data_IF_064726509912
#
_entry.id   IF_064726509912
#
_cell.length_a   1.000
_cell.length_b   1.000
_cell.length_c   1.000
_cell.angle_alpha   90.00
_cell.angle_beta   90.00
_cell.angle_gamma   90.00
#
_symmetry.space_group_name_H-M   'P 1'
#
loop_
_entity.id
_entity.type
_entity.pdbx_description
1 polymer ?
#
# COMPACT_ATOMS: atom_id res chain seq x y z
N UNK A 1 7.88 -2.03 2.30
CA UNK A 1 6.79 -1.34 2.76
C UNK A 1 5.71 -1.46 1.87
N UNK A 2 4.43 -2.35 2.83
CA UNK A 2 3.47 -2.38 1.51
C UNK A 2 2.71 -0.52 1.72
N UNK A 3 3.03 0.08 0.60
CA UNK A 3 2.39 1.37 0.47
C UNK A 3 1.21 1.47 -0.28
N UNK A 4 -0.16 1.28 0.38
CA UNK A 4 -1.32 1.73 -0.40
C UNK A 4 -1.27 3.20 -0.19
N UNK A 5 -1.40 3.69 -1.78
CA UNK A 5 -1.32 4.59 -2.05
C UNK A 5 -2.73 5.12 -2.04
N UNK A 6 -3.12 5.57 -1.33
CA UNK A 6 -4.20 6.53 -1.40
C UNK A 6 -4.40 7.89 -2.45
N UNK A 7 -5.75 7.69 -3.32
CA UNK A 7 -5.40 8.88 -4.32
C UNK A 7 -5.53 10.05 -3.99
N UNK A 8 -4.30 10.66 -4.92
CA UNK A 8 -4.35 12.42 -5.06
C UNK A 8 -6.00 12.39 -5.32
N UNK A 9 -6.89 13.88 -4.58
CA UNK A 9 -8.16 13.86 -5.13
C UNK A 9 -7.53 14.66 -6.56
N UNK A 10 -7.98 14.13 -7.52
CA UNK A 10 -7.67 14.37 -8.65
C UNK A 10 -8.97 15.04 -9.31
N UNK A 11 -9.31 16.72 -8.90
CA UNK A 11 -10.92 17.04 -9.37
C UNK A 11 -10.99 17.18 -10.95
N UNK A 12 -11.89 16.08 -11.42
CA UNK A 12 -12.75 15.67 -12.55
C UNK A 12 -14.29 15.96 -11.63
N UNK A 13 -14.43 17.95 -12.19
CA UNK A 13 -16.01 17.63 -11.98
C UNK A 13 -17.12 16.73 -12.54
N UNK A 14 -17.38 15.98 -11.82
CA UNK A 14 -18.42 15.23 -12.34
C UNK A 14 -18.80 13.41 -11.59
N UNK A 15 -17.91 13.37 -10.51
CA UNK A 15 -18.08 11.74 -9.95
C UNK A 15 -18.00 11.77 -8.57
N UNK A 16 -18.94 11.66 -7.88
CA UNK A 16 -19.15 11.22 -5.94
C UNK A 16 -18.48 11.10 -5.58
N UNK A 17 -17.20 11.23 -5.34
CA UNK A 17 -15.99 10.44 -4.84
C UNK A 17 -15.82 9.46 -4.98
N UNK A 18 -16.12 8.31 -5.99
CA UNK A 18 -16.35 6.68 -6.21
C UNK A 18 -15.11 6.12 -6.32
N UNK A 19 -14.79 5.24 -6.54
CA UNK A 19 -13.68 4.39 -7.14
C UNK A 19 -14.12 4.00 -8.36
N UNK A 20 -13.52 4.27 -9.06
CA UNK A 20 -14.38 4.10 -10.88
C UNK A 20 -14.12 2.79 -11.24
N UNK A 21 -13.44 1.96 -10.47
CA UNK A 21 -13.82 0.28 -10.87
C UNK A 21 -15.20 -0.12 -10.48
N UNK A 22 -15.29 0.01 -9.35
CA UNK A 22 -16.79 0.05 -8.75
C UNK A 22 -17.87 0.45 -9.53
N UNK A 23 -17.56 2.10 -9.57
CA UNK A 23 -18.89 2.92 -10.58
C UNK A 23 -18.96 2.13 -11.66
N UNK A 24 -17.28 2.00 -12.68
CA UNK A 24 -17.92 0.68 -13.55
C UNK A 24 -18.46 -0.49 -13.98
N UNK A 25 -18.43 -0.92 -13.28
CA UNK A 25 -19.05 -2.56 -13.09
C UNK A 25 -20.48 -2.15 -12.46
N UNK A 26 -20.77 -0.70 -11.97
CA UNK A 26 -22.33 -0.27 -11.22
C UNK A 26 -22.88 -0.15 -12.86
N UNK A 27 -22.36 0.57 -13.20
CA UNK A 27 -22.57 0.82 -14.88
C UNK A 27 -22.78 -0.43 -15.94
N UNK A 28 -22.05 -1.50 -15.70
CA UNK A 28 -22.32 -2.39 -16.31
C UNK A 28 -23.24 -3.15 -15.82
N UNK A 29 -23.44 -3.20 -14.63
CA UNK A 29 -24.34 -4.41 -14.47
C UNK A 29 -25.92 -3.29 -14.55
N UNK A 30 -26.10 -1.87 -14.61
CA UNK A 30 -27.43 -1.53 -15.16
C UNK A 30 -27.68 -1.80 -16.15
N UNK A 31 -26.26 -1.56 -17.08
CA UNK A 31 -26.44 -2.17 -18.40
C UNK A 31 -27.02 -3.29 -19.01
N UNK A 32 -26.59 -4.30 -17.75
CA UNK A 32 -27.15 -5.80 -18.02
C UNK A 32 -28.88 -6.15 -17.48
N UNK A 33 -28.94 -5.19 -16.63
CA UNK A 33 -30.87 -4.91 -15.92
C UNK A 33 -30.27 -5.86 -14.99
N UNK A 34 -29.03 -6.10 -13.95
CA UNK A 34 -28.78 -6.70 -13.13
C UNK A 34 -28.92 -5.86 -11.67
N UNK A 35 -28.94 -6.32 -10.22
CA UNK A 35 -29.10 -5.39 -9.31
C UNK A 35 -27.57 -5.13 -8.91
N UNK A 36 -27.22 -3.50 -8.75
CA UNK A 36 -26.00 -3.26 -8.36
C UNK A 36 -25.29 -4.02 -7.19
N UNK A 37 -24.43 -4.64 -6.75
CA UNK A 37 -23.65 -5.63 -6.25
C UNK A 37 -23.46 -4.96 -4.77
N UNK A 38 -22.57 -3.64 -4.39
CA UNK A 38 -22.65 -2.91 -3.67
C UNK A 38 -22.79 -1.18 -3.08
N UNK A 39 -23.01 -0.53 -2.58
CA UNK A 39 -23.40 0.80 -2.18
C UNK A 39 -21.82 1.76 -2.13
N UNK A 40 -21.68 2.68 -2.78
CA UNK A 40 -20.48 3.46 -2.91
C UNK A 40 -19.67 3.47 -1.21
N UNK A 41 -20.54 3.88 -0.31
CA UNK A 41 -20.06 4.07 1.32
C UNK A 41 -19.59 2.52 2.10
N UNK A 42 -20.28 1.75 1.50
CA UNK A 42 -20.07 0.62 2.12
C UNK A 42 -18.85 0.13 1.48
N UNK A 43 -18.55 -0.16 0.26
CA UNK A 43 -17.18 -0.62 -0.72
C UNK A 43 -16.30 0.83 0.04
N UNK A 44 -16.75 2.05 0.26
CA UNK A 44 -15.06 2.38 0.41
C UNK A 44 -14.68 2.23 1.84
N UNK A 45 -15.72 2.11 2.58
CA UNK A 45 -15.23 1.56 3.95
C UNK A 45 -14.49 0.30 3.87
N UNK A 46 -15.35 -0.83 3.17
CA UNK A 46 -14.54 -1.88 2.99
C UNK A 46 -12.94 -2.26 2.84
N UNK A 47 -13.11 -1.30 2.15
CA UNK A 47 -11.35 -0.54 1.25
C UNK A 47 -10.69 -0.26 2.28
N UNK A 48 -11.00 0.73 3.18
CA UNK A 48 -10.50 1.50 4.31
C UNK A 48 -9.93 0.37 5.18
N UNK A 49 -11.13 -0.38 5.23
CA UNK A 49 -10.36 -1.91 6.62
C UNK A 49 -9.49 -2.33 6.13
N UNK A 50 -9.26 -2.62 4.98
CA UNK A 50 -8.78 -3.66 4.03
C UNK A 50 -6.96 -2.84 4.23
N UNK A 51 -6.98 -1.62 4.01
CA UNK A 51 -6.04 -1.05 4.08
C UNK A 51 -5.09 -0.57 5.27
N UNK A 52 -5.94 -0.45 6.13
CA UNK A 52 -6.01 -0.07 7.75
C UNK A 52 -5.11 -1.79 8.53
N UNK A 53 -6.05 -2.84 8.11
CA UNK A 53 -5.70 -4.09 8.58
C UNK A 53 -3.98 -4.66 7.77
N UNK A 54 -3.86 -4.49 6.45
CA UNK A 54 -2.69 -4.48 6.02
C UNK A 54 -1.16 -3.24 6.15
N UNK A 55 -1.98 -2.28 6.60
CA UNK A 55 -0.86 -1.90 7.23
C UNK A 55 -0.34 -2.17 8.89
N UNK A 56 -1.37 -2.34 9.67
CA UNK A 56 -1.35 -3.21 10.83
C UNK A 56 -0.33 -4.41 11.06
N UNK A 57 -0.80 -4.96 9.99
CA UNK A 57 0.11 -6.65 9.91
C UNK A 57 1.61 -6.52 9.93
N UNK A 58 1.52 -5.21 9.08
CA UNK A 58 3.16 -4.70 8.65
C UNK A 58 3.89 -3.81 9.24
N UNK A 59 3.32 -3.74 10.87
CA UNK A 59 3.91 -2.84 11.34
C UNK A 59 5.14 -3.60 12.52
N UNK A 60 4.76 -4.75 13.34
CA UNK A 60 5.87 -5.77 13.87
C UNK A 60 6.47 -6.13 12.79
N UNK A 61 6.35 -6.35 11.63
CA UNK A 61 7.47 -7.06 10.43
C UNK A 61 8.11 -6.11 10.51
N UNK A 62 7.89 -4.84 9.94
CA UNK A 62 8.53 -3.22 9.75
C UNK A 62 9.94 -3.23 11.14
N UNK A 63 9.15 -3.11 12.21
CA UNK A 63 10.20 -3.24 13.42
C UNK A 63 10.90 -3.91 13.34
N UNK A 64 10.73 -5.19 13.89
CA UNK A 64 11.83 -6.77 13.66
C UNK A 64 12.19 -6.21 12.61
N UNK A 65 12.35 -6.12 11.16
CA UNK A 65 13.68 -5.88 10.14
C UNK A 65 14.42 -4.72 10.69
N UNK A 66 13.74 -3.75 11.08
CA UNK A 66 14.70 -2.28 11.39
C UNK A 66 15.69 -2.59 12.66
N UNK A 67 15.15 -3.73 13.60
CA UNK A 67 15.99 -3.67 14.63
C UNK A 67 17.21 -4.75 14.03
N UNK A 68 16.89 -5.57 13.33
CA UNK A 68 17.65 -6.24 12.84
C UNK A 68 18.80 -5.52 12.10
N UNK A 69 17.98 -4.95 11.26
CA UNK A 69 19.41 -3.52 10.22
C UNK A 69 20.34 -3.07 11.01
N UNK A 70 19.90 -2.42 12.34
CA UNK A 70 20.45 -1.51 12.96
C UNK A 70 21.42 -2.51 14.06
N UNK A 71 20.91 -3.60 14.53
CA UNK A 71 22.37 -4.48 15.00
C UNK A 71 22.97 -4.44 13.54
N UNK A 72 23.12 -5.13 12.16
CA UNK A 72 23.98 -5.58 11.72
C UNK A 72 24.75 -4.07 11.24
N UNK A 73 23.96 -2.80 11.35
CA UNK A 73 24.86 -1.51 10.63
C UNK A 73 25.59 -1.86 12.26
N UNK A 74 25.41 -1.15 12.92
CA UNK A 74 26.41 -1.80 14.42
C UNK A 74 27.23 -2.51 14.50
N UNK A 75 27.61 -3.60 14.36
CA UNK A 75 28.08 -4.99 13.72
C UNK A 75 29.30 -4.59 13.24
N UNK A 76 29.06 -3.80 11.72
CA UNK A 76 30.05 -2.96 10.85
C UNK A 76 30.67 -1.96 11.30
N UNK A 77 30.26 -1.15 11.65
CA UNK A 77 30.45 0.24 11.95
C UNK A 77 29.89 0.64 13.48
N UNK A 78 31.36 0.31 14.65
CA UNK A 78 30.79 0.72 15.82
C UNK A 78 30.72 2.66 16.29
N UNK A 79 30.53 3.63 15.08
CA UNK A 79 30.35 4.60 15.45
C UNK A 79 28.80 5.15 15.26
N UNK A 80 28.15 3.96 14.99
CA UNK A 80 26.49 4.30 14.40
C UNK A 80 26.21 4.49 16.07
N UNK A 81 25.71 5.24 16.34
CA UNK A 81 24.89 5.28 17.59
C UNK A 81 23.30 4.85 17.64
N UNK A 82 22.42 4.42 19.03
CA UNK A 82 21.26 4.05 18.56
C UNK A 82 20.51 4.92 18.27
N UNK A 83 20.91 5.82 17.73
CA UNK A 83 19.60 7.13 17.36
C UNK A 83 20.22 8.07 15.95
N UNK A 84 21.05 7.06 15.56
CA UNK A 84 21.58 7.57 13.93
C UNK A 84 20.92 6.46 12.53
N UNK A 85 20.41 7.75 12.04
CA UNK A 85 20.21 7.10 10.51
C UNK A 85 21.27 5.98 10.03
N UNK A 86 20.53 4.97 9.42
CA UNK A 86 21.14 4.17 8.92
C UNK A 86 20.46 4.07 7.18
N UNK A 87 21.43 4.18 6.49
CA UNK A 87 21.20 4.26 4.92
C UNK A 87 21.10 2.40 4.68
N UNK A 88 20.50 1.89 3.67
CA UNK A 88 19.94 0.64 3.58
C UNK A 88 19.21 0.43 2.04
N UNK A 89 19.82 -0.45 1.46
CA UNK A 89 20.08 -0.53 0.05
C UNK A 89 18.93 -1.95 0.01
N UNK A 90 17.76 -1.23 -0.97
CA UNK A 90 16.38 -2.35 -0.77
C UNK A 90 16.70 -2.49 -2.21
N UNK A 91 16.31 -3.41 -3.32
CA UNK A 91 15.75 -3.82 -4.06
C UNK A 91 14.05 -3.44 -3.78
N UNK A 92 13.28 -2.82 -4.79
CA UNK A 92 11.81 -2.84 -4.56
C UNK A 92 11.17 -3.55 -5.97
N UNK A 93 10.10 -4.35 -5.53
CA UNK A 93 9.44 -5.04 -6.12
C UNK A 93 7.51 -5.15 -6.20
N UNK A 94 6.53 -4.87 -6.73
CA UNK A 94 5.18 -4.14 -6.38
C UNK A 94 4.55 -4.24 -7.87
N UNK A 95 2.85 -4.49 -7.49
CA UNK A 95 2.34 -4.67 -8.48
C UNK A 95 1.10 -3.45 -8.34
N UNK A 96 1.08 -2.96 -9.51
CA UNK A 96 -0.40 -1.97 -8.98
C UNK A 96 -1.50 -2.09 -9.84
N UNK A 97 -2.71 -2.04 -9.54
CA UNK A 97 -3.68 -2.22 -10.15
C UNK A 97 -3.83 -0.69 -10.86
N UNK A 98 -3.56 -0.80 -12.05
CA UNK A 98 -3.39 0.46 -13.02
C UNK A 98 -4.67 0.01 -13.91
N UNK A 99 -4.95 1.57 -14.26
CA UNK A 99 -5.92 1.91 -15.20
C UNK A 99 -6.45 3.07 -15.97
N UNK A 100 -5.44 3.26 -16.64
CA UNK A 100 -4.54 4.65 -17.33
C UNK A 100 -3.55 5.00 -16.36
N UNK A 101 -3.76 6.21 -16.46
CA UNK A 101 -2.70 7.61 -15.29
C UNK A 101 -2.92 7.01 -14.09
N UNK A 102 -4.41 6.43 -13.25
CA UNK A 102 -4.44 6.64 -11.91
C UNK A 102 -4.43 4.70 -11.80
N UNK A 103 -3.39 4.78 -10.37
CA UNK A 103 -3.85 3.77 -9.50
C UNK A 103 -4.42 3.42 -8.51
N UNK A 104 -5.72 2.75 -8.23
CA UNK A 104 -6.37 2.57 -7.24
C UNK A 104 -5.58 2.17 -6.05
N UNK A 105 -5.51 0.87 -6.21
CA UNK A 105 -4.54 -0.08 -4.95
C UNK A 105 -3.25 -0.43 -5.60
N UNK A 106 -2.02 -0.41 -5.01
CA UNK A 106 -0.77 -1.72 -5.58
C UNK A 106 -0.52 -2.33 -3.52
N UNK A 107 0.21 -3.47 -4.23
CA UNK A 107 1.01 -4.13 -2.99
C UNK A 107 2.55 -3.98 -3.58
N UNK A 108 3.73 -3.37 -2.50
CA UNK A 108 4.83 -3.22 -3.23
C UNK A 108 5.88 -3.88 -1.53
N UNK A 109 6.62 -4.47 -2.36
CA UNK A 109 7.71 -5.44 -1.36
C UNK A 109 8.80 -4.88 -1.60
N UNK A 110 9.48 -4.53 -0.18
CA UNK A 110 10.87 -4.37 -0.04
C UNK A 110 11.74 -5.25 0.74
N UNK A 111 12.47 -5.38 0.41
CA UNK A 111 14.11 -6.33 0.62
C UNK A 111 15.36 -6.20 0.78
N UNK A 112 15.68 -5.90 2.59
CA UNK A 112 16.65 -5.06 2.59
C UNK A 112 17.97 -5.97 1.83
N UNK A 113 18.94 -5.85 1.35
CA UNK A 113 19.57 -6.36 0.85
C UNK A 113 20.97 -7.55 2.28
N UNK A 114 21.22 -6.33 3.35
CA UNK A 114 21.63 -7.13 4.10
C UNK A 114 20.89 -8.19 5.35
N UNK A 115 19.64 -8.09 5.01
CA UNK A 115 18.83 -9.24 5.84
C UNK A 115 18.00 -10.11 5.03
N UNK A 116 17.96 -9.76 3.82
CA UNK A 116 16.99 -10.94 3.09
C UNK A 116 15.68 -10.73 3.26
N UNK A 117 15.02 -10.18 4.36
CA UNK A 117 13.58 -10.07 5.03
C UNK A 117 12.93 -9.64 4.32
N UNK A 118 11.60 -9.68 4.34
CA UNK A 118 10.55 -9.06 3.55
C UNK A 118 9.94 -8.35 4.02
N UNK A 119 9.44 -7.10 3.63
CA UNK A 119 9.07 -6.00 4.32
C UNK A 119 7.42 -5.24 3.23
#
# INVERSE_FOLDING_TARGET
>A
MVIVCRNKPQSYSGSNGGCLARDSLCDLLTILGTAPLVEAPSYNRHIATLSSLSQETSKDQKKKVAACLRQRAMDKDLTIGENDYVDVAVPYDGTWHRRGYTSNHGVGVVIPIDTGEIV
#
